data_IF_820447462130
#
_entry.id   IF_820447462130
#
_cell.length_a   1.000
_cell.length_b   1.000
_cell.length_c   1.000
_cell.angle_alpha   90.00
_cell.angle_beta   90.00
_cell.angle_gamma   90.00
#
_symmetry.space_group_name_H-M   'P 1'
#
loop_
_entity.id
_entity.type
_entity.pdbx_description
1 polymer ?
#
# COMPACT_ATOMS: atom_id res chain seq x y z
N UNK A 1 -1.88 7.18 -18.86
CA UNK A 1 -2.28 7.42 -17.68
C UNK A 1 -1.19 7.50 -16.68
N UNK A 2 -0.44 8.80 -16.04
CA UNK A 2 0.21 9.47 -15.34
C UNK A 2 0.34 9.08 -13.82
N UNK A 3 -1.39 8.57 -13.21
CA UNK A 3 -1.29 8.31 -11.58
C UNK A 3 -0.42 7.37 -11.08
N UNK A 4 0.61 7.03 -11.55
CA UNK A 4 1.44 5.61 -11.07
C UNK A 4 2.33 6.34 -10.44
N UNK A 5 2.51 7.74 -10.82
CA UNK A 5 3.93 8.62 -10.53
C UNK A 5 3.35 9.48 -9.41
N UNK A 6 2.03 10.37 -9.17
CA UNK A 6 1.52 10.49 -8.26
C UNK A 6 1.73 9.59 -6.85
N UNK A 7 1.09 8.89 -6.80
CA UNK A 7 0.92 7.51 -6.28
C UNK A 7 2.60 7.01 -5.55
N UNK A 8 3.32 7.23 -6.33
CA UNK A 8 4.92 6.96 -5.72
C UNK A 8 5.77 8.25 -4.81
N UNK A 9 4.93 9.57 -5.39
CA UNK A 9 5.48 10.80 -4.54
C UNK A 9 4.58 10.55 -3.53
N UNK A 10 3.18 10.58 -3.49
CA UNK A 10 2.67 10.10 -2.22
C UNK A 10 3.26 9.47 -1.40
N UNK A 11 3.79 8.29 -1.72
CA UNK A 11 4.56 7.18 -0.93
C UNK A 11 5.79 7.47 -0.30
N UNK A 12 6.31 8.00 -0.96
CA UNK A 12 7.29 8.81 -0.37
C UNK A 12 7.98 9.73 0.34
N UNK A 13 6.46 10.63 0.40
CA UNK A 13 5.75 11.31 1.38
C UNK A 13 5.40 10.72 2.92
N UNK A 14 5.19 10.10 2.72
CA UNK A 14 4.16 9.36 3.73
C UNK A 14 5.21 8.69 4.84
N UNK A 15 6.64 8.08 3.78
CA UNK A 15 7.67 8.14 4.80
C UNK A 15 8.59 8.61 5.19
N UNK A 16 8.89 9.59 4.64
CA UNK A 16 9.59 10.81 5.12
C UNK A 16 8.46 11.34 6.62
N UNK A 17 7.35 11.29 6.19
CA UNK A 17 6.46 11.88 7.25
C UNK A 17 6.70 10.94 8.78
N UNK A 18 7.24 9.77 8.11
CA UNK A 18 7.10 8.79 9.28
C UNK A 18 8.35 8.68 9.58
N UNK A 19 9.81 8.73 9.01
CA UNK A 19 10.53 9.40 9.45
C UNK A 19 10.61 10.24 10.56
N UNK A 20 10.23 11.51 10.23
CA UNK A 20 10.06 12.40 10.78
C UNK A 20 9.35 12.39 12.10
N UNK A 21 8.57 11.03 12.26
CA UNK A 21 8.03 10.90 13.31
C UNK A 21 6.74 10.80 13.56
N UNK A 22 6.14 11.24 12.47
CA UNK A 22 4.55 11.37 12.30
C UNK A 22 3.80 10.29 12.91
N UNK A 23 2.55 10.15 13.36
CA UNK A 23 1.76 9.26 13.42
C UNK A 23 0.78 8.77 13.01
N UNK A 24 0.42 9.87 11.99
CA UNK A 24 -0.57 10.11 10.87
C UNK A 24 0.19 9.57 9.42
N UNK A 25 0.66 9.20 8.80
CA UNK A 25 0.86 9.27 7.46
C UNK A 25 -0.29 8.88 6.06
N UNK A 26 0.07 9.08 5.00
CA UNK A 26 -0.84 8.74 4.13
C UNK A 26 -1.19 6.94 4.01
N UNK A 27 -2.48 6.63 3.68
CA UNK A 27 -2.38 5.36 3.85
C UNK A 27 -2.33 3.89 2.80
N UNK A 28 -0.86 4.67 1.99
CA UNK A 28 -0.73 4.00 0.51
C UNK A 28 -0.70 2.54 0.39
N UNK A 29 -0.63 1.98 1.79
CA UNK A 29 -0.19 1.04 1.93
C UNK A 29 -1.60 -0.22 1.35
N UNK A 30 -2.92 0.77 1.75
CA UNK A 30 -4.18 0.23 1.02
C UNK A 30 -4.55 -0.12 0.12
N UNK A 31 -3.29 0.82 -0.97
CA UNK A 31 -3.69 0.74 -2.55
C UNK A 31 -2.99 -0.36 -2.91
N UNK A 32 -3.73 -1.55 -3.76
CA UNK A 32 -3.17 -2.32 -4.29
C UNK A 32 -3.02 -2.12 -5.99
N UNK A 33 -2.72 -3.43 -6.75
CA UNK A 33 -2.96 -2.76 -7.99
C UNK A 33 -3.97 -3.74 -8.70
N UNK A 34 -4.78 -3.94 -9.63
CA UNK A 34 -5.46 -4.99 -10.06
C UNK A 34 -4.85 -6.66 -9.69
N UNK A 35 -5.88 -7.48 -9.53
CA UNK A 35 -6.48 -8.63 -8.82
C UNK A 35 -5.61 -8.78 -7.49
N UNK A 36 -5.86 -7.18 -6.76
CA UNK A 36 -5.09 -7.19 -5.47
C UNK A 36 -3.48 -7.48 -5.20
N UNK A 37 -2.90 -7.21 -6.17
CA UNK A 37 -1.36 -7.55 -6.40
C UNK A 37 -0.61 -6.26 -5.58
N UNK A 38 0.48 -6.57 -4.66
CA UNK A 38 0.58 -5.53 -4.32
C UNK A 38 2.07 -4.89 -4.90
N UNK A 39 2.20 -3.33 -4.31
CA UNK A 39 2.98 -2.36 -5.62
C UNK A 39 4.52 -2.50 -5.40
N UNK A 40 4.82 -3.30 -5.98
CA UNK A 40 6.86 -3.62 -6.12
C UNK A 40 7.39 -2.51 -6.22
N UNK A 41 6.85 -1.25 -6.76
CA UNK A 41 7.81 -0.11 -6.82
C UNK A 41 7.46 0.65 -6.29
N UNK A 42 6.83 0.45 -4.89
CA UNK A 42 7.16 1.47 -3.34
C UNK A 42 8.13 1.19 -3.15
N UNK A 43 8.38 2.73 -2.45
CA UNK A 43 10.08 2.88 -2.10
C UNK A 43 10.19 2.30 -0.10
N UNK A 44 9.59 1.39 -0.01
CA UNK A 44 9.46 0.25 1.60
C UNK A 44 9.14 -1.28 0.73
N UNK A 45 9.44 -1.57 -0.37
CA UNK A 45 9.70 -3.28 -0.71
C UNK A 45 7.85 -2.95 -0.29
N UNK A 46 7.29 -4.20 -1.62
CA UNK A 46 6.28 -4.96 -1.14
C UNK A 46 5.77 -5.96 -0.25
N UNK A 47 7.25 -6.10 0.94
CA UNK A 47 7.28 -6.34 1.94
C UNK A 47 6.81 -5.55 3.43
N UNK A 48 6.73 -4.00 3.12
CA UNK A 48 6.58 -3.27 4.15
C UNK A 48 4.93 -3.17 3.96
N UNK A 49 4.69 -2.89 3.07
CA UNK A 49 3.20 -3.09 2.23
C UNK A 49 2.29 -4.09 2.97
N UNK A 50 2.87 -5.46 2.81
CA UNK A 50 2.36 -6.33 3.19
C UNK A 50 1.95 -6.85 4.82
N UNK A 51 3.25 -5.90 5.50
CA UNK A 51 3.40 -6.27 7.11
C UNK A 51 2.16 -5.26 7.66
N UNK A 52 2.42 -4.11 7.00
CA UNK A 52 1.24 -3.39 7.17
C UNK A 52 -0.26 -4.02 7.26
N UNK A 53 -0.58 -4.43 6.16
CA UNK A 53 -1.90 -5.15 5.91
C UNK A 53 -2.09 -5.77 6.62
N UNK A 54 -0.81 -6.98 6.58
CA UNK A 54 -1.12 -8.24 8.05
C UNK A 54 -1.52 -7.41 9.19
N UNK A 55 -0.94 -6.27 9.75
CA UNK A 55 -1.40 -6.17 10.98
C UNK A 55 -3.12 -5.05 10.88
N UNK A 56 -3.50 -5.30 10.06
CA UNK A 56 -4.74 -4.97 9.63
C UNK A 56 -5.88 -5.98 9.32
N UNK A 57 -5.04 -6.91 9.68
CA UNK A 57 -5.74 -8.51 9.69
C UNK A 57 -5.68 -9.15 7.87
N UNK A 58 -5.39 -8.24 6.98
CA UNK A 58 -5.26 -8.76 5.94
C UNK A 58 -4.52 -10.17 5.90
N UNK A 59 -4.63 -11.05 4.81
CA UNK A 59 -4.19 -12.57 4.62
C UNK A 59 -3.31 -12.30 3.18
N UNK A 60 -2.35 -12.24 3.32
CA UNK A 60 -1.41 -12.07 1.98
C UNK A 60 -0.71 -13.26 1.32
N UNK A 61 -1.05 -13.93 0.12
CA UNK A 61 -0.30 -14.64 -0.33
C UNK A 61 0.13 -14.71 -1.87
N UNK A 62 1.78 -15.33 -1.98
CA UNK A 62 2.11 -14.98 -3.38
C UNK A 62 2.11 -13.46 -3.63
N UNK A 63 2.60 -12.50 -2.87
CA UNK A 63 2.12 -10.44 -2.83
C UNK A 63 1.00 -10.44 -3.56
N UNK A 64 -0.23 -11.01 -2.78
CA UNK A 64 -1.75 -10.54 -3.06
C UNK A 64 -2.47 -10.70 -1.65
N UNK A 65 -3.31 -9.65 -1.81
CA UNK A 65 -4.28 -9.34 -0.60
C UNK A 65 -5.58 -10.14 -1.11
N UNK A 66 -5.44 -11.68 0.00
CA UNK A 66 -6.73 -12.58 0.03
C UNK A 66 -7.89 -11.93 0.12
N UNK A 67 -9.04 -12.24 -0.69
CA UNK A 67 -10.47 -11.82 -0.84
C UNK A 67 -10.47 -9.70 -0.50
N UNK A 68 -9.95 -9.54 -1.42
CA UNK A 68 -9.25 -8.26 -1.86
C UNK A 68 -11.03 -7.47 -2.53
N UNK A 69 -11.32 -8.66 -3.14
CA UNK A 69 -12.96 -8.00 -3.46
C UNK A 69 -14.20 -7.47 -2.84
N UNK A 70 -13.86 -8.11 -1.55
CA UNK A 70 -14.69 -8.12 -0.09
C UNK A 70 -14.47 -6.41 0.28
N UNK A 71 -12.89 -5.68 -0.19
CA UNK A 71 -12.46 -4.43 0.17
C UNK A 71 -12.68 -3.57 -0.85
N UNK A 72 -12.77 -3.97 -1.97
CA UNK A 72 -12.47 -3.08 -3.06
C UNK A 72 -13.87 -1.93 -2.84
N UNK A 73 -13.31 -0.72 -3.03
CA UNK A 73 -13.82 0.77 -3.12
C UNK A 73 -14.54 0.68 -4.62
N UNK A 74 -15.57 0.90 -4.86
CA UNK A 74 -15.94 1.56 -6.00
C UNK A 74 -15.99 2.82 -6.40
N UNK A 75 -15.09 3.43 -6.99
CA UNK A 75 -15.00 4.69 -7.35
C UNK A 75 -15.57 4.85 -8.70
#
# INVERSE_FOLDING_TARGET
MTSGIFLRLCAEAAEEELALGKKEIAPLWRVVKDAGSLMEKFPDSPNLQAKRLKSEGFEIAKNRVRDFEKFLMEV
#
